data_IF_105586542076
#
_entry.id   IF_105586542076
#
_cell.length_a   1.000
_cell.length_b   1.000
_cell.length_c   1.000
_cell.angle_alpha   90.00
_cell.angle_beta   90.00
_cell.angle_gamma   90.00
#
_symmetry.space_group_name_H-M   'P 1'
#
loop_
_entity.id
_entity.type
_entity.pdbx_description
1 polymer ?
#
# COMPACT_ATOMS: atom_id res chain seq x y z
N UNK A 1 -23.77 -0.79 31.22
CA UNK A 1 -23.70 0.22 29.65
C UNK A 1 -23.69 1.48 30.82
N UNK A 2 -23.07 1.91 31.40
CA UNK A 2 -22.84 3.52 32.25
C UNK A 2 -22.19 4.50 31.01
N UNK A 3 -23.02 5.39 30.93
CA UNK A 3 -22.34 6.58 30.17
C UNK A 3 -20.83 7.11 30.73
N UNK A 4 -19.70 7.64 29.56
CA UNK A 4 -18.32 7.54 30.34
C UNK A 4 -18.67 9.21 30.53
N UNK A 5 -17.93 9.28 31.80
CA UNK A 5 -18.13 10.83 32.05
C UNK A 5 -16.84 11.11 31.96
N UNK A 6 -16.73 12.87 31.87
CA UNK A 6 -15.52 13.04 31.30
C UNK A 6 -15.22 14.50 32.29
N UNK A 7 -15.07 14.43 33.47
CA UNK A 7 -14.91 15.42 34.41
C UNK A 7 -13.52 16.44 33.81
N UNK A 8 -14.13 17.71 33.73
CA UNK A 8 -13.27 18.69 33.63
C UNK A 8 -13.30 20.09 32.05
N UNK A 9 -14.20 19.86 31.10
CA UNK A 9 -14.26 20.53 30.09
C UNK A 9 -16.03 20.69 29.80
N UNK A 10 -16.33 21.55 28.79
CA UNK A 10 -17.52 22.19 28.29
C UNK A 10 -17.89 21.38 26.74
N UNK A 11 -16.59 21.09 25.98
CA UNK A 11 -16.88 20.84 24.93
C UNK A 11 -17.58 19.77 24.55
N UNK A 12 -18.77 19.34 24.02
CA UNK A 12 -19.68 18.29 23.49
C UNK A 12 -19.46 17.85 22.23
N UNK A 13 -18.89 18.15 21.77
CA UNK A 13 -18.42 17.32 20.23
C UNK A 13 -16.85 16.93 20.20
N UNK A 14 -15.93 17.34 21.32
CA UNK A 14 -14.47 17.01 21.36
C UNK A 14 -14.82 15.97 22.55
N UNK A 15 -15.79 16.27 23.76
CA UNK A 15 -16.44 15.30 24.56
C UNK A 15 -16.77 13.45 24.47
N UNK A 16 -17.54 13.73 23.12
CA UNK A 16 -18.37 12.81 22.04
C UNK A 16 -16.62 11.66 20.98
N UNK A 17 -16.65 12.80 20.55
CA UNK A 17 -15.37 12.31 20.11
C UNK A 17 -13.68 11.63 20.62
N UNK A 18 -13.95 11.54 21.85
CA UNK A 18 -12.60 11.10 22.83
C UNK A 18 -13.50 10.08 23.16
N UNK A 19 -14.96 10.17 23.50
CA UNK A 19 -15.81 9.25 24.32
C UNK A 19 -15.91 7.97 22.90
N UNK A 20 -16.14 8.19 21.70
CA UNK A 20 -15.95 7.30 20.52
C UNK A 20 -14.80 6.73 19.95
N UNK A 21 -14.04 7.22 20.42
CA UNK A 21 -12.20 6.78 20.73
C UNK A 21 -11.75 6.26 21.34
N UNK A 22 -12.31 6.09 23.01
CA UNK A 22 -12.04 5.01 24.00
C UNK A 22 -13.06 3.99 24.00
N UNK A 23 -13.90 4.13 23.34
CA UNK A 23 -15.27 2.85 23.24
C UNK A 23 -14.20 2.41 22.19
N UNK A 24 -14.02 2.35 21.18
CA UNK A 24 -13.72 2.17 19.98
C UNK A 24 -11.88 1.47 20.39
N UNK A 25 -11.07 1.91 20.40
CA UNK A 25 -9.91 1.31 20.95
C UNK A 25 -9.94 0.68 22.48
N UNK A 26 -10.41 0.51 23.39
CA UNK A 26 -10.18 0.11 24.43
C UNK A 26 -11.37 0.09 25.05
N UNK A 27 -12.36 -1.18 24.45
CA UNK A 27 -13.55 -1.33 24.74
C UNK A 27 -13.72 -2.22 26.48
N UNK A 28 -12.85 -2.52 27.08
CA UNK A 28 -12.62 -3.74 27.88
C UNK A 28 -12.69 -2.29 29.39
N UNK A 29 -12.56 -1.30 29.06
CA UNK A 29 -12.08 0.13 29.85
C UNK A 29 -13.29 0.02 30.74
N UNK A 30 -13.58 0.18 31.74
CA UNK A 30 -14.78 0.49 32.38
C UNK A 30 -15.25 1.70 32.45
N UNK A 31 -16.34 2.00 33.19
CA UNK A 31 -16.69 3.74 33.53
C UNK A 31 -16.62 4.35 34.04
N UNK A 32 -15.11 5.24 34.09
CA UNK A 32 -15.38 6.25 34.79
C UNK A 32 -13.81 6.63 34.28
N UNK A 33 -13.89 8.08 33.10
CA UNK A 33 -12.19 8.48 32.63
C UNK A 33 -11.54 9.44 33.27
N UNK A 34 -10.91 9.92 34.21
CA UNK A 34 -9.95 10.76 34.38
C UNK A 34 -9.11 11.61 33.59
N UNK A 35 -8.87 12.57 33.42
CA UNK A 35 -7.73 13.44 32.37
C UNK A 35 -6.88 13.89 33.32
N UNK A 36 -5.69 13.80 32.89
CA UNK A 36 -4.96 14.25 33.80
C UNK A 36 -3.58 15.26 32.75
N UNK A 37 -3.42 16.51 33.20
CA UNK A 37 -2.34 17.35 32.61
C UNK A 37 -1.13 17.60 33.42
N UNK A 38 -0.40 17.45 33.10
CA UNK A 38 1.03 18.58 33.77
C UNK A 38 1.73 19.50 32.60
N UNK A 39 2.60 20.12 33.45
CA UNK A 39 3.37 21.25 32.24
C UNK A 39 4.16 20.47 31.24
N UNK A 40 4.28 19.11 31.41
CA UNK A 40 5.42 18.32 30.14
C UNK A 40 4.16 17.13 29.45
N UNK A 41 2.81 16.87 29.98
CA UNK A 41 2.17 15.61 29.20
C UNK A 41 0.63 15.45 30.02
N UNK A 42 -0.30 15.00 28.88
CA UNK A 42 -1.69 15.02 29.22
C UNK A 42 -1.43 13.58 29.00
N UNK A 43 -2.63 12.58 30.31
CA UNK A 43 -2.21 11.12 30.01
C UNK A 43 -4.10 11.22 30.52
N UNK A 44 -4.52 10.05 30.12
CA UNK A 44 -5.63 9.17 30.19
C UNK A 44 -5.49 8.57 31.31
N UNK A 45 -6.46 8.75 32.81
CA UNK A 45 -6.61 7.61 34.17
C UNK A 45 -7.73 7.13 33.96
N UNK A 46 -7.76 5.33 34.10
CA UNK A 46 -8.86 4.88 33.79
C UNK A 46 -9.14 4.26 35.06
N UNK A 47 -10.57 3.58 35.22
CA UNK A 47 -11.43 3.52 35.98
C UNK A 47 -10.70 1.97 37.00
N UNK A 48 -9.54 1.69 36.37
CA UNK A 48 -9.40 0.59 36.92
C UNK A 48 -7.78 0.98 37.81
N UNK A 49 -7.89 1.92 37.29
CA UNK A 49 -6.02 2.94 37.89
C UNK A 49 -5.06 2.93 36.74
N UNK A 50 -5.45 2.10 36.01
CA UNK A 50 -4.16 1.85 34.62
C UNK A 50 -4.20 4.02 34.31
N UNK A 51 -3.33 3.54 33.70
CA UNK A 51 -2.64 5.13 32.84
C UNK A 51 -1.91 4.93 31.16
N UNK A 52 -2.95 5.69 30.40
CA UNK A 52 -3.11 5.87 29.26
C UNK A 52 -1.71 6.68 28.92
N UNK A 53 -0.66 6.33 28.40
CA UNK A 53 0.44 7.64 27.89
C UNK A 53 0.46 8.30 26.55
N UNK A 54 0.80 9.26 26.41
CA UNK A 54 0.95 9.92 25.54
C UNK A 54 1.07 9.18 23.97
N UNK A 55 2.38 8.16 24.00
CA UNK A 55 2.54 7.18 22.80
C UNK A 55 1.22 6.29 22.49
N UNK A 56 1.03 5.57 23.79
CA UNK A 56 -0.33 4.61 23.82
C UNK A 56 -1.29 5.36 23.22
N UNK A 57 -1.46 6.54 23.41
CA UNK A 57 -3.00 7.40 22.74
C UNK A 57 -2.35 7.95 21.08
N UNK A 58 -1.66 8.63 20.64
CA UNK A 58 -1.04 8.54 19.58
C UNK A 58 -0.43 7.61 18.88
N UNK A 59 -0.37 6.06 18.97
CA UNK A 59 -0.54 5.57 18.24
C UNK A 59 -1.86 4.49 18.05
N UNK A 60 -2.76 4.60 19.40
CA UNK A 60 -4.31 4.13 19.02
C UNK A 60 -5.23 5.17 18.01
N UNK A 61 -4.74 6.35 18.22
CA UNK A 61 -5.21 7.44 17.48
C UNK A 61 -4.81 7.33 15.66
N UNK A 62 -3.68 6.89 15.50
CA UNK A 62 -3.33 6.06 14.06
C UNK A 62 -4.24 5.06 13.65
N UNK A 63 -4.82 3.99 14.30
CA UNK A 63 -5.51 3.25 14.31
C UNK A 63 -6.96 3.45 14.08
N UNK A 64 -7.34 4.40 15.22
CA UNK A 64 -8.32 5.08 15.05
C UNK A 64 -8.67 5.80 13.60
N UNK A 65 -8.13 6.41 12.77
CA UNK A 65 -7.90 7.46 11.76
C UNK A 65 -8.06 6.58 10.37
N UNK A 66 -7.40 5.12 10.67
CA UNK A 66 -7.14 3.88 9.81
C UNK A 66 -8.83 2.89 9.83
N UNK A 67 -9.67 3.09 10.79
CA UNK A 67 -10.77 2.25 10.52
C UNK A 67 -11.94 3.27 10.42
N UNK A 68 -11.58 4.04 9.73
CA UNK A 68 -12.63 5.50 9.22
C UNK A 68 -12.74 6.35 9.62
N UNK A 69 -12.05 6.71 11.15
CA UNK A 69 -12.93 8.13 12.11
C UNK A 69 -11.44 9.35 12.19
N UNK A 70 -11.30 9.05 10.76
CA UNK A 70 -10.45 10.33 10.52
C UNK A 70 -10.56 12.04 11.22
N UNK A 71 -11.75 12.40 11.21
CA UNK A 71 -11.86 13.81 11.13
C UNK A 71 -11.96 13.46 13.01
N UNK A 72 -12.79 12.48 13.33
CA UNK A 72 -12.63 12.20 14.88
C UNK A 72 -11.28 12.24 15.37
N UNK A 73 -10.32 11.40 15.18
CA UNK A 73 -8.89 11.16 15.11
C UNK A 73 -7.83 12.50 15.44
N UNK A 74 -8.91 13.78 14.47
CA UNK A 74 -8.12 14.93 14.21
C UNK A 74 -8.15 15.55 15.79
N UNK A 75 -9.63 15.68 15.94
CA UNK A 75 -10.45 16.33 17.64
C UNK A 75 -9.42 15.82 18.54
N UNK A 76 -9.40 14.41 18.71
CA UNK A 76 -8.63 13.99 19.51
C UNK A 76 -7.42 14.21 19.43
N UNK A 77 -6.58 14.27 18.77
CA UNK A 77 -5.38 14.65 18.71
C UNK A 77 -4.87 15.82 19.16
N UNK A 78 -5.72 17.03 18.84
CA UNK A 78 -5.36 18.28 19.07
C UNK A 78 -5.86 18.44 20.90
N UNK A 79 -6.65 18.05 20.86
CA UNK A 79 -6.57 17.67 22.56
C UNK A 79 -5.39 17.37 23.12
N UNK A 80 -4.90 15.67 23.17
CA UNK A 80 -4.52 15.52 23.88
C UNK A 80 -3.30 15.52 23.70
N UNK A 81 -2.75 16.04 22.78
CA UNK A 81 -1.34 16.60 22.42
C UNK A 81 -0.91 18.01 22.20
N UNK A 82 -1.95 19.33 22.92
CA UNK A 82 -1.85 20.46 22.66
C UNK A 82 -1.43 21.10 21.24
N UNK A 83 -0.86 22.03 21.13
CA UNK A 83 -0.30 22.89 20.05
C UNK A 83 0.92 22.64 19.77
N UNK A 84 1.67 21.33 19.90
CA UNK A 84 3.18 20.63 19.38
C UNK A 84 2.73 19.41 18.99
N UNK A 85 1.29 19.81 17.87
CA UNK A 85 1.09 18.88 16.76
C UNK A 85 1.85 18.66 15.95
N UNK A 86 3.20 19.38 15.53
CA UNK A 86 4.52 19.38 14.31
C UNK A 86 4.97 18.32 14.53
N UNK A 87 4.64 17.27 15.25
CA UNK A 87 5.64 15.87 15.01
C UNK A 87 4.81 14.83 14.64
N UNK A 88 3.67 14.35 15.76
CA UNK A 88 2.78 13.59 15.11
C UNK A 88 1.90 13.61 14.21
N UNK A 89 1.70 15.30 13.55
CA UNK A 89 1.10 15.00 12.37
C UNK A 89 2.51 14.51 10.56
N UNK A 90 3.86 14.65 11.28
CA UNK A 90 4.89 14.85 10.33
C UNK A 90 4.90 13.02 9.87
N UNK A 91 4.66 12.27 10.79
CA UNK A 91 4.81 11.07 10.70
C UNK A 91 3.43 10.28 10.25
N UNK A 92 2.25 10.54 10.25
CA UNK A 92 0.92 10.16 9.89
C UNK A 92 1.22 10.87 8.41
N UNK A 93 1.00 11.57 8.30
CA UNK A 93 1.03 12.50 6.81
C UNK A 93 1.79 11.67 5.95
N UNK A 94 3.19 11.58 6.58
CA UNK A 94 4.39 10.65 5.44
C UNK A 94 3.87 9.36 4.92
N UNK A 95 3.23 8.33 6.22
CA UNK A 95 2.48 6.75 5.93
C UNK A 95 1.77 6.99 5.14
N UNK A 96 0.37 8.04 5.23
CA UNK A 96 -0.50 8.50 4.38
C UNK A 96 -0.39 8.62 3.02
N UNK A 97 0.68 9.25 3.04
CA UNK A 97 1.38 10.01 1.44
C UNK A 97 1.74 8.61 0.70
N UNK A 98 2.73 7.50 1.21
CA UNK A 98 2.77 6.33 0.69
C UNK A 98 2.00 5.79 0.26
N UNK A 99 1.02 5.30 1.32
CA UNK A 99 -0.45 4.38 1.19
C UNK A 99 -1.62 5.50 -0.18
N UNK A 100 -1.24 6.52 -0.33
CA UNK A 100 -2.30 7.31 -1.61
C UNK A 100 -1.51 7.46 -2.65
N UNK A 101 -0.70 7.45 -2.56
CA UNK A 101 0.68 7.81 -4.03
C UNK A 101 1.13 6.26 -4.00
N UNK A 102 0.40 5.26 -4.16
CA UNK A 102 1.54 3.69 -4.38
C UNK A 102 2.39 4.32 -5.88
N UNK A 103 3.43 3.41 -5.47
CA UNK A 103 4.31 4.05 -6.92
C UNK A 103 3.81 3.78 -8.16
N UNK A 104 4.06 4.91 -8.93
CA UNK A 104 3.36 4.99 -10.30
C UNK A 104 2.69 3.95 -11.61
N UNK A 105 3.86 2.66 -10.76
CA UNK A 105 3.22 1.76 -11.48
C UNK A 105 2.87 0.59 -11.20
N UNK A 106 1.89 0.58 -10.28
CA UNK A 106 0.49 -0.23 -9.85
C UNK A 106 -0.53 -0.16 -10.80
N UNK A 107 -0.16 -0.12 -12.19
CA UNK A 107 -1.56 -0.17 -13.67
C UNK A 107 -1.13 -1.81 -13.54
N UNK A 108 -2.47 -2.16 -13.41
CA UNK A 108 -2.30 -3.49 -14.00
C UNK A 108 -1.35 -3.51 -15.25
N UNK A 109 -0.10 -4.28 -14.73
CA UNK A 109 0.51 -4.14 -16.04
C UNK A 109 0.64 -5.23 -16.61
N UNK A 110 0.57 -5.62 -17.63
CA UNK A 110 0.61 -6.96 -18.48
C UNK A 110 1.89 -7.27 -19.09
N UNK A 111 2.00 -8.80 -18.17
CA UNK A 111 3.79 -9.08 -18.80
C UNK A 111 3.39 -10.00 -20.18
N UNK A 112 4.31 -9.48 -20.76
CA UNK A 112 4.79 -10.13 -22.46
C UNK A 112 6.36 -10.52 -22.70
N UNK A 113 5.76 -11.41 -24.02
CA UNK A 113 6.85 -12.30 -24.02
C UNK A 113 7.58 -11.79 -25.65
N UNK A 114 8.83 -11.38 -26.44
CA UNK A 114 9.09 -10.85 -27.55
C UNK A 114 10.07 -11.78 -27.67
N UNK A 115 10.20 -11.93 -29.04
CA UNK A 115 11.20 -12.79 -29.75
C UNK A 115 12.71 -11.37 -30.64
N UNK A 116 13.29 -11.53 -30.30
CA UNK A 116 14.91 -11.10 -31.49
C UNK A 116 14.82 -12.13 -32.33
N UNK A 117 14.36 -11.74 -33.45
CA UNK A 117 14.45 -12.78 -34.99
C UNK A 117 15.71 -13.05 -34.84
N UNK A 118 16.80 -11.83 -34.82
CA UNK A 118 18.27 -11.70 -35.14
C UNK A 118 19.14 -12.89 -34.11
N UNK A 119 18.58 -12.57 -33.05
CA UNK A 119 19.32 -13.94 -31.96
C UNK A 119 18.52 -14.96 -31.47
N UNK A 120 17.61 -15.28 -31.69
CA UNK A 120 16.72 -15.93 -31.29
C UNK A 120 15.98 -15.49 -30.23
N UNK A 121 16.79 -15.22 -29.07
CA UNK A 121 16.42 -14.54 -27.57
C UNK A 121 15.04 -14.36 -27.50
N UNK A 122 14.36 -14.44 -26.08
CA UNK A 122 13.32 -14.13 -25.73
C UNK A 122 13.43 -13.32 -24.69
N UNK A 123 12.91 -11.74 -24.76
CA UNK A 123 12.61 -10.95 -23.67
C UNK A 123 11.28 -11.28 -23.07
N UNK A 124 11.58 -11.38 -21.82
CA UNK A 124 10.39 -11.23 -20.87
C UNK A 124 10.47 -9.71 -20.15
N UNK A 125 9.07 -9.09 -20.22
CA UNK A 125 9.06 -7.56 -19.79
C UNK A 125 7.69 -7.32 -19.20
N UNK A 126 7.25 -6.75 -18.77
CA UNK A 126 5.68 -5.55 -18.34
C UNK A 126 5.99 -4.31 -18.90
N UNK A 127 4.37 -4.19 -19.11
CA UNK A 127 4.01 -2.68 -19.26
C UNK A 127 2.68 -2.60 -18.85
N UNK A 128 2.69 -1.39 -18.81
CA UNK A 128 0.73 -0.58 -18.19
C UNK A 128 0.17 -0.83 -19.72
N UNK A 129 0.95 0.00 -20.74
CA UNK A 129 0.28 -0.41 -22.37
C UNK A 129 1.24 -1.10 -23.29
N UNK A 130 1.12 -2.16 -23.84
CA UNK A 130 1.96 -2.73 -24.00
C UNK A 130 2.26 -2.57 -26.07
N UNK A 131 0.83 -1.78 -26.56
CA UNK A 131 1.28 -1.44 -27.33
C UNK A 131 1.65 -0.21 -27.78
N UNK A 132 2.06 1.04 -26.76
CA UNK A 132 2.90 1.58 -26.94
C UNK A 132 4.31 1.26 -26.65
N UNK A 133 3.91 0.48 -25.25
CA UNK A 133 5.91 -0.04 -25.69
C UNK A 133 6.38 -1.14 -26.60
N UNK A 134 5.21 -1.98 -27.47
CA UNK A 134 6.02 -2.48 -28.64
C UNK A 134 6.40 -1.24 -29.63
N UNK A 135 5.69 -0.53 -29.84
CA UNK A 135 6.13 0.64 -30.57
C UNK A 135 7.85 1.07 -30.36
N UNK A 136 7.76 2.09 -28.88
CA UNK A 136 8.88 2.41 -28.30
C UNK A 136 10.20 1.36 -28.82
N UNK A 137 10.06 0.01 -28.12
CA UNK A 137 11.20 -1.17 -28.17
C UNK A 137 11.27 -1.06 -29.84
N UNK A 138 9.97 -1.22 -30.74
CA UNK A 138 10.54 -1.51 -31.82
C UNK A 138 11.51 -0.12 -32.66
N UNK A 139 11.47 1.01 -32.20
CA UNK A 139 12.10 2.33 -32.68
C UNK A 139 13.86 1.82 -32.36
N UNK A 140 14.37 1.09 -30.93
CA UNK A 140 15.28 0.65 -30.85
C UNK A 140 15.73 -0.46 -31.18
N UNK A 141 15.17 -1.42 -31.88
CA UNK A 141 15.39 -2.61 -32.49
C UNK A 141 13.91 -3.25 -33.20
N UNK A 142 13.96 -3.01 -34.43
CA UNK A 142 13.28 -3.62 -35.27
C UNK A 142 12.77 -5.18 -35.71
N UNK A 143 13.78 -5.49 -34.97
CA UNK A 143 13.96 -7.14 -35.09
C UNK A 143 13.10 -7.91 -33.89
N UNK A 144 12.28 -7.00 -32.96
CA UNK A 144 11.84 -7.62 -31.85
C UNK A 144 10.43 -7.56 -32.36
N UNK A 145 9.52 -8.98 -31.59
CA UNK A 145 8.42 -9.15 -32.36
C UNK A 145 7.53 -9.71 -31.19
N UNK A 146 6.28 -9.55 -31.18
CA UNK A 146 5.71 -10.25 -29.88
C UNK A 146 5.52 -11.52 -30.00
N UNK A 147 5.35 -12.38 -28.90
CA UNK A 147 4.94 -13.95 -28.92
C UNK A 147 3.93 -13.68 -28.50
N UNK A 148 3.65 -13.53 -27.16
CA UNK A 148 2.16 -13.63 -26.41
C UNK A 148 2.12 -12.70 -25.53
N UNK A 149 1.49 -12.59 -24.75
CA UNK A 149 1.08 -11.29 -23.93
C UNK A 149 -0.31 -11.90 -22.87
N UNK A 150 -0.29 -11.71 -21.42
CA UNK A 150 -0.99 -12.41 -20.32
C UNK A 150 -1.30 -11.02 -19.68
N UNK A 151 -2.70 -10.52 -19.45
CA UNK A 151 -3.28 -9.57 -18.72
C UNK A 151 -2.83 -9.66 -16.93
N UNK A 152 -1.66 -9.60 -16.74
CA UNK A 152 -1.39 -9.90 -15.30
C UNK A 152 0.37 -9.67 -15.26
N UNK A 153 0.72 -9.42 -13.91
CA UNK A 153 2.00 -8.77 -13.90
C UNK A 153 2.66 -9.84 -13.17
N UNK A 154 3.14 -10.66 -13.65
CA UNK A 154 4.39 -12.10 -13.34
C UNK A 154 5.64 -11.92 -13.65
N UNK A 155 6.11 -10.85 -14.50
CA UNK A 155 7.26 -10.84 -14.85
C UNK A 155 8.45 -11.29 -13.77
N UNK A 156 8.56 -10.69 -13.01
CA UNK A 156 9.38 -11.17 -11.44
C UNK A 156 9.47 -12.95 -11.38
N UNK A 157 8.35 -13.45 -11.39
CA UNK A 157 8.28 -14.65 -11.51
C UNK A 157 8.97 -15.59 -12.66
N UNK A 158 8.46 -14.67 -13.49
CA UNK A 158 9.18 -15.51 -14.98
C UNK A 158 10.94 -15.07 -14.81
N UNK A 159 11.36 -14.34 -14.06
CA UNK A 159 12.43 -13.97 -14.20
C UNK A 159 13.32 -14.76 -13.37
N UNK A 160 12.34 -14.53 -12.35
CA UNK A 160 13.12 -16.31 -11.15
C UNK A 160 13.47 -17.43 -11.75
N UNK A 161 12.33 -17.76 -12.32
CA UNK A 161 12.23 -18.75 -12.81
C UNK A 161 12.81 -19.48 -13.99
N UNK A 162 13.45 -18.74 -14.72
CA UNK A 162 14.75 -18.86 -15.72
C UNK A 162 15.78 -17.96 -15.43
N UNK A 163 16.64 -17.89 -14.45
CA UNK A 163 17.02 -16.87 -13.90
C UNK A 163 18.55 -17.47 -14.72
N UNK A 164 18.52 -18.80 -15.04
CA UNK A 164 19.58 -19.93 -15.28
C UNK A 164 19.89 -19.79 -16.95
N UNK A 165 18.70 -19.82 -17.41
CA UNK A 165 18.75 -19.21 -18.92
C UNK A 165 19.15 -17.94 -19.44
N UNK A 166 19.30 -16.80 -18.42
CA UNK A 166 19.32 -14.98 -18.46
C UNK A 166 20.93 -14.91 -19.03
N UNK A 167 20.50 -14.83 -20.48
CA UNK A 167 21.39 -13.73 -21.33
C UNK A 167 22.41 -12.36 -20.69
N UNK A 168 21.24 -11.76 -20.65
CA UNK A 168 22.00 -9.97 -20.42
C UNK A 168 20.81 -9.13 -20.29
N UNK A 169 20.33 -8.60 -19.42
CA UNK A 169 19.53 -7.49 -19.22
C UNK A 169 18.13 -8.70 -18.83
N UNK A 170 17.38 -8.36 -19.53
CA UNK A 170 16.41 -8.99 -20.21
C UNK A 170 15.67 -9.96 -21.24
N UNK A 171 16.60 -9.93 -21.36
CA UNK A 171 16.96 -11.46 -22.82
C UNK A 171 17.37 -12.64 -21.98
N UNK A 172 16.60 -14.05 -22.03
CA UNK A 172 16.44 -15.27 -22.21
C UNK A 172 17.09 -16.06 -23.55
N UNK A 173 17.83 -17.59 -23.05
CA UNK A 173 18.10 -18.35 -24.12
C UNK A 173 16.73 -19.17 -23.72
N UNK A 174 15.31 -18.99 -24.14
CA UNK A 174 14.27 -20.54 -24.05
C UNK A 174 14.37 -20.87 -25.02
N UNK A 175 14.00 -22.29 -24.91
CA UNK A 175 13.75 -22.71 -26.03
C UNK A 175 11.94 -22.74 -26.95
N UNK A 176 11.57 -23.40 -27.72
CA UNK A 176 10.31 -23.53 -28.24
C UNK A 176 9.53 -23.75 -27.39
N UNK A 177 9.97 -25.13 -26.36
CA UNK A 177 9.24 -25.83 -25.63
C UNK A 177 9.19 -25.12 -24.16
N UNK A 178 9.93 -24.04 -23.94
CA UNK A 178 9.80 -23.40 -22.80
C UNK A 178 8.79 -22.27 -23.15
N UNK A 179 9.06 -21.74 -23.78
CA UNK A 179 7.82 -20.72 -24.23
C UNK A 179 6.33 -21.51 -24.19
N UNK A 180 6.29 -22.51 -24.75
CA UNK A 180 5.27 -23.26 -25.13
C UNK A 180 4.81 -23.23 -23.62
N UNK A 181 5.54 -24.12 -22.90
CA UNK A 181 4.89 -24.11 -21.55
C UNK A 181 4.00 -22.83 -20.68
N UNK A 182 5.12 -21.67 -21.38
CA UNK A 182 4.96 -20.54 -20.04
C UNK A 182 3.92 -20.38 -20.59
N UNK A 183 3.28 -20.07 -22.23
CA UNK A 183 2.21 -19.74 -22.66
C UNK A 183 0.87 -20.56 -22.21
N UNK A 184 1.12 -21.81 -21.69
CA UNK A 184 -0.09 -22.85 -21.97
C UNK A 184 -0.16 -22.75 -20.03
N UNK A 185 0.86 -22.61 -19.12
CA UNK A 185 0.73 -22.66 -17.67
C UNK A 185 0.26 -21.68 -17.38
N UNK A 186 0.69 -19.98 -17.62
CA UNK A 186 -0.14 -19.30 -17.29
C UNK A 186 -1.38 -18.19 -18.37
N UNK A 187 -2.15 -18.95 -19.36
CA UNK A 187 -2.62 -18.24 -20.09
C UNK A 187 -2.32 -17.29 -20.96
N UNK A 188 -1.30 -17.46 -21.17
CA UNK A 188 -1.05 -16.50 -22.04
C UNK A 188 -1.60 -16.40 -23.46
N UNK A 189 -2.37 -15.37 -24.14
CA UNK A 189 -3.03 -14.82 -25.58
C UNK A 189 -1.87 -14.64 -26.41
N UNK A 190 -1.68 -15.99 -27.30
CA UNK A 190 -0.88 -15.77 -28.34
C UNK A 190 -1.12 -14.59 -29.36
N UNK A 191 -0.06 -13.77 -29.59
CA UNK A 191 -0.86 -12.66 -30.74
C UNK A 191 -0.17 -13.30 -32.10
N UNK A 192 -0.94 -14.00 -32.89
CA UNK A 192 -0.29 -13.79 -34.32
C UNK A 192 -1.03 -12.55 -34.80
N UNK A 193 0.06 -11.70 -35.17
CA UNK A 193 -0.17 -10.60 -36.06
C UNK A 193 -0.31 -11.73 -37.52
N UNK A 194 -1.23 -11.71 -37.93
CA UNK A 194 -1.40 -12.03 -39.47
C UNK A 194 -0.51 -11.03 -40.16
N UNK A 195 0.37 -11.21 -40.96
CA UNK A 195 1.35 -11.06 -41.95
C UNK A 195 0.29 -10.72 -42.79
N UNK A 196 0.04 -9.76 -43.39
CA UNK A 196 -0.32 -9.70 -44.46
C UNK A 196 0.73 -8.57 -44.80
#
# INVERSE_FOLDING_TARGET
>A
MTDLVFKGQNDQVLTNSLKDFIETMYPDLGDCIKLYEDCYTKCIICADGSVLTQLELADSLIEYALLGNFDKAVVVNSYLFGDRKMLHYAILKTMAEVLSNPPKNCKNRSTYLMKDKNTGLVKIGSSSDISVRIQTLSCGNPYLSILAVLDKNIEKELHLKFADKKIKGEFYNLTNEDVSHIIKKYGFTSYVKSII
#
